data_IF_800212784059
#
_entry.id   IF_800212784059
#
_cell.length_a   1.000
_cell.length_b   1.000
_cell.length_c   1.000
_cell.angle_alpha   90.00
_cell.angle_beta   90.00
_cell.angle_gamma   90.00
#
_symmetry.space_group_name_H-M   'P 1'
#
loop_
_entity.id
_entity.type
_entity.pdbx_description
1 polymer ?
#
# COMPACT_ATOMS: atom_id res chain seq x y z
N UNK A 1 -15.27 1.09 7.83
CA UNK A 1 -14.25 1.83 7.27
C UNK A 1 -15.15 3.56 7.24
N UNK A 2 -16.47 3.72 7.48
CA UNK A 2 -17.27 5.22 7.07
C UNK A 2 -16.96 6.23 8.45
N UNK A 3 -16.52 5.80 9.52
CA UNK A 3 -15.98 6.73 10.40
C UNK A 3 -14.82 7.52 9.93
N UNK A 4 -14.34 7.03 8.89
CA UNK A 4 -12.63 8.00 8.61
C UNK A 4 -12.64 8.30 7.86
N UNK A 5 -13.78 8.18 6.76
CA UNK A 5 -13.57 8.02 5.44
C UNK A 5 -13.42 9.74 5.36
N UNK A 6 -12.35 10.54 3.93
CA UNK A 6 -12.05 11.49 3.82
C UNK A 6 -12.08 12.67 5.27
N UNK A 7 -11.10 11.67 6.31
CA UNK A 7 -10.82 12.89 7.52
C UNK A 7 -9.72 13.47 7.48
N UNK A 8 -8.70 12.72 7.21
CA UNK A 8 -7.01 13.14 7.27
C UNK A 8 -6.73 13.76 6.04
N UNK A 9 -6.38 15.08 6.62
CA UNK A 9 -5.23 15.90 5.75
C UNK A 9 -4.18 14.99 4.67
N UNK A 10 -3.48 14.78 5.91
CA UNK A 10 -1.96 13.49 4.94
C UNK A 10 -2.32 11.74 5.94
N UNK A 11 -1.52 11.35 5.43
CA UNK A 11 -1.21 9.87 6.12
C UNK A 11 0.72 9.66 5.29
N UNK A 12 0.97 8.59 6.31
CA UNK A 12 2.40 8.10 6.17
C UNK A 12 2.29 6.86 6.02
N UNK A 13 3.17 6.26 5.32
CA UNK A 13 3.48 4.70 5.47
C UNK A 13 4.92 4.85 5.00
N UNK A 14 5.73 4.02 6.08
CA UNK A 14 6.99 3.59 5.69
C UNK A 14 7.58 2.30 5.96
N UNK A 15 7.98 1.27 5.02
CA UNK A 15 7.94 -0.04 5.27
C UNK A 15 6.91 -0.61 6.22
N UNK A 16 6.17 -0.87 5.31
CA UNK A 16 4.62 -1.65 5.57
C UNK A 16 4.31 -2.01 4.54
N UNK A 17 3.62 -1.33 3.75
CA UNK A 17 2.66 -1.64 2.76
C UNK A 17 3.06 -3.36 1.68
N UNK A 18 4.26 -2.82 1.46
CA UNK A 18 4.68 -3.44 0.72
C UNK A 18 4.87 -5.27 1.86
N UNK A 19 4.63 -5.65 2.77
CA UNK A 19 4.76 -6.62 3.48
C UNK A 19 2.75 -7.17 3.14
N UNK A 20 2.43 -6.41 2.94
CA UNK A 20 0.79 -6.70 3.23
C UNK A 20 0.04 -7.92 2.07
N UNK A 21 -0.56 -8.86 2.48
CA UNK A 21 -0.83 -9.95 2.31
C UNK A 21 0.45 -11.03 1.92
N UNK A 22 1.50 -10.95 2.33
CA UNK A 22 2.31 -11.98 2.32
C UNK A 22 2.42 -13.21 3.25
N UNK A 23 1.66 -13.11 4.33
CA UNK A 23 1.72 -14.02 5.13
C UNK A 23 2.84 -13.61 6.58
N UNK A 24 3.74 -12.80 6.65
CA UNK A 24 4.98 -12.62 7.26
C UNK A 24 4.91 -13.34 8.60
N UNK A 25 3.55 -12.31 9.01
CA UNK A 25 3.21 -12.08 10.19
C UNK A 25 1.72 -12.95 10.24
N UNK A 26 1.49 -13.99 9.93
CA UNK A 26 0.47 -14.78 10.45
C UNK A 26 -0.95 -14.49 9.64
N UNK A 27 -0.65 -13.17 8.88
CA UNK A 27 -1.83 -12.82 7.97
C UNK A 27 -1.97 -13.78 6.86
N UNK A 28 -3.35 -13.84 6.69
CA UNK A 28 -3.71 -14.55 5.18
C UNK A 28 -2.73 -13.90 4.22
N UNK A 29 -2.76 -14.66 3.14
CA UNK A 29 -2.36 -14.56 1.86
C UNK A 29 -3.27 -13.95 0.93
N UNK A 30 -2.49 -12.81 0.66
CA UNK A 30 -3.64 -12.08 -0.29
C UNK A 30 -2.77 -11.05 -0.99
N UNK A 31 -2.82 -12.31 -2.85
CA UNK A 31 -1.77 -11.25 -3.57
C UNK A 31 -1.92 -9.98 -4.21
N UNK A 32 -2.88 -9.00 -3.42
CA UNK A 32 -3.22 -8.15 -3.88
C UNK A 32 -3.22 -6.92 -2.47
N UNK A 33 -2.81 -7.31 -1.73
CA UNK A 33 -3.02 -6.66 -0.01
C UNK A 33 -2.46 -5.20 -0.32
N UNK A 34 -1.36 -5.51 -0.98
CA UNK A 34 -0.26 -3.80 -1.09
C UNK A 34 -1.22 -3.32 -1.75
N UNK A 35 -2.24 -3.15 -2.72
CA UNK A 35 -2.88 -2.40 -3.56
C UNK A 35 -4.97 -2.47 -2.29
N UNK A 36 -5.34 -3.09 -1.83
CA UNK A 36 -5.96 -2.92 -0.95
C UNK A 36 -5.52 -2.20 -0.23
N UNK A 37 -4.47 -1.94 1.29
CA UNK A 37 -3.99 -0.83 1.94
C UNK A 37 -3.81 0.21 0.92
N UNK A 38 -3.31 0.43 -0.30
CA UNK A 38 -3.22 1.93 -1.05
C UNK A 38 -5.05 2.21 -0.92
N UNK A 39 -5.80 1.43 -1.41
CA UNK A 39 -7.25 1.90 -1.32
C UNK A 39 -7.63 2.39 -0.32
N UNK A 40 -7.55 1.87 0.94
CA UNK A 40 -7.73 2.10 2.42
C UNK A 40 -7.40 3.20 2.32
N UNK A 41 -6.33 3.63 2.42
CA UNK A 41 -5.64 5.12 2.50
C UNK A 41 -6.17 6.31 1.78
N UNK A 42 -6.50 5.77 0.29
CA UNK A 42 -7.25 6.71 -0.47
C UNK A 42 -8.40 7.13 0.48
N UNK A 43 -9.25 6.14 0.89
CA UNK A 43 -10.46 6.19 1.37
C UNK A 43 -10.51 7.17 2.36
N UNK A 44 -9.43 6.97 3.07
CA UNK A 44 -8.99 7.67 4.28
C UNK A 44 -8.79 9.00 4.43
N UNK A 45 -8.22 9.72 3.33
CA UNK A 45 -7.74 11.05 2.85
C UNK A 45 -8.55 11.61 2.23
N UNK A 46 -8.90 13.22 2.67
CA UNK A 46 -9.63 13.97 1.66
C UNK A 46 -9.29 14.09 0.40
N UNK A 47 -9.61 14.53 -0.14
CA UNK A 47 -9.85 14.99 -1.84
C UNK A 47 -8.72 16.38 -1.40
N UNK A 48 -7.78 15.73 -2.38
CA UNK A 48 -6.16 16.85 -2.05
C UNK A 48 -5.05 16.44 -1.29
N UNK A 49 -5.62 15.81 -0.48
CA UNK A 49 -4.94 14.99 0.86
C UNK A 49 -3.47 14.21 0.52
N UNK A 50 -2.63 14.24 1.23
CA UNK A 50 -0.92 13.88 0.86
C UNK A 50 -0.79 12.71 1.52
N UNK A 51 -0.05 12.06 0.37
CA UNK A 51 -0.27 10.80 0.82
C UNK A 51 1.63 10.30 0.56
N UNK A 52 2.47 10.07 1.90
CA UNK A 52 4.10 9.81 1.77
C UNK A 52 4.39 8.82 2.28
N UNK A 53 4.67 8.19 1.44
CA UNK A 53 5.44 6.20 0.91
C UNK A 53 6.64 6.07 0.94
N UNK A 54 7.00 5.31 1.66
CA UNK A 54 8.59 4.49 1.71
C UNK A 54 8.27 3.28 1.66
N UNK A 55 8.55 2.99 0.09
CA UNK A 55 8.57 1.50 -0.58
C UNK A 55 9.90 0.93 -0.72
N UNK A 56 10.44 -0.39 -1.13
CA UNK A 56 11.42 -0.88 -1.36
C UNK A 56 10.77 -0.72 -3.27
N UNK A 57 11.65 0.26 -4.06
CA UNK A 57 11.96 0.15 -5.68
C UNK A 57 12.71 -0.44 -6.55
N UNK A 58 12.59 -1.32 -7.44
CA UNK A 58 13.62 -1.93 -8.33
C UNK A 58 12.45 -2.70 -9.47
N UNK A 59 13.22 -4.09 -9.37
CA UNK A 59 12.68 -4.42 -10.85
C UNK A 59 11.43 -5.16 -9.51
N UNK A 60 10.25 -5.76 -10.55
CA UNK A 60 9.05 -6.04 -10.11
C UNK A 60 9.58 -7.42 -9.19
N UNK A 61 9.15 -7.35 -8.14
CA UNK A 61 10.01 -9.08 -7.30
C UNK A 61 9.27 -9.12 -6.18
N UNK A 62 9.03 -10.39 -5.33
CA UNK A 62 8.90 -10.44 -3.86
C UNK A 62 9.99 -11.21 -3.05
N UNK A 63 10.54 -11.16 -2.39
CA UNK A 63 11.43 -11.63 -1.48
C UNK A 63 10.56 -12.90 -0.70
N UNK A 64 10.12 -13.74 -1.46
CA UNK A 64 9.43 -14.36 -0.62
C UNK A 64 8.18 -14.24 0.38
N UNK A 65 8.05 -14.31 1.05
CA UNK A 65 7.00 -13.36 2.28
C UNK A 65 7.49 -12.41 2.73
N UNK A 66 8.80 -11.69 2.98
CA UNK A 66 9.41 -11.07 3.48
C UNK A 66 9.03 -9.42 2.89
N UNK A 67 9.11 -8.77 1.72
CA UNK A 67 8.72 -7.98 1.46
C UNK A 67 8.60 -7.63 -0.57
N UNK A 68 7.28 -6.95 -0.89
CA UNK A 68 7.61 -6.75 -2.48
C UNK A 68 8.81 -5.66 -2.26
N UNK A 69 9.02 -5.56 -3.83
CA UNK A 69 10.08 -4.60 -4.43
C UNK A 69 9.23 -4.11 -5.78
N UNK A 70 8.79 -2.83 -5.75
CA UNK A 70 7.99 -2.23 -6.54
C UNK A 70 8.77 -1.93 -7.80
N UNK A 71 8.70 -2.81 -9.21
CA UNK A 71 8.67 -2.05 -10.19
C UNK A 71 7.94 -1.33 -10.97
N UNK A 72 8.16 -0.89 -12.17
CA UNK A 72 7.32 -0.14 -13.30
C UNK A 72 5.75 -0.90 -13.31
N UNK A 73 5.33 -1.69 -13.06
CA UNK A 73 4.10 -2.54 -13.22
C UNK A 73 3.28 -2.52 -11.97
N UNK A 74 4.30 -2.73 -11.14
CA UNK A 74 3.53 -3.28 -9.38
C UNK A 74 3.30 -1.72 -9.06
N UNK A 75 4.21 -0.26 -9.03
CA UNK A 75 4.17 0.81 -8.77
C UNK A 75 2.72 1.66 -9.23
N UNK A 76 2.69 1.04 -10.92
CA UNK A 76 1.79 1.82 -11.41
C UNK A 76 0.08 1.21 -10.97
N UNK A 77 0.22 0.08 -10.78
CA UNK A 77 -0.86 -0.44 -9.57
C UNK A 77 -1.36 0.00 -8.49
N UNK A 78 -0.08 0.30 -7.46
CA UNK A 78 -0.64 0.47 -6.22
C UNK A 78 -0.43 2.18 -6.37
N UNK A 79 -1.09 3.02 -7.28
CA UNK A 79 -1.01 4.27 -7.68
C UNK A 79 -2.06 4.82 -8.46
N UNK A 80 -2.79 3.76 -8.60
CA UNK A 80 -4.24 3.19 -9.50
C UNK A 80 -5.29 4.39 -9.15
N UNK A 81 -5.86 5.15 -9.43
CA UNK A 81 -6.87 6.30 -9.11
C UNK A 81 -6.57 6.86 -7.87
N UNK A 82 -5.47 6.96 -6.74
CA UNK A 82 -5.28 7.95 -6.13
C UNK A 82 -4.36 8.93 -6.96
#
# INVERSE_FOLDING_TARGET
MDKYNNYFDFAVSFSSIEHSGLGRFGDPLDPIGDIREMNKVRCLLKNGGLFFIGVPVGQDSIAYNAHRIYGRMRLAMMFEGM
#
